data_IF_318674821529
#
_entry.id   IF_318674821529
#
_cell.length_a   1.000
_cell.length_b   1.000
_cell.length_c   1.000
_cell.angle_alpha   90.00
_cell.angle_beta   90.00
_cell.angle_gamma   90.00
#
_symmetry.space_group_name_H-M   'P 1'
#
loop_
_entity.id
_entity.type
_entity.pdbx_description
1 polymer ?
#
# COMPACT_ATOMS: atom_id res chain seq x y z
N UNK A 1 -7.72 -6.59 -0.14
CA UNK A 1 -8.03 -5.60 -1.12
C UNK A 1 -7.98 -5.68 -2.18
N UNK A 2 -7.40 -6.64 -3.17
CA UNK A 2 -7.26 -6.95 -4.49
C UNK A 2 -8.61 -7.42 -5.34
N UNK A 3 -9.18 -7.98 -4.28
CA UNK A 3 -10.80 -9.04 -4.73
C UNK A 3 -11.45 -8.01 -5.59
N UNK A 4 -11.73 -7.19 -5.43
CA UNK A 4 -12.25 -6.20 -6.69
C UNK A 4 -11.51 -6.11 -7.93
N UNK A 5 -10.87 -5.81 -7.85
CA UNK A 5 -9.99 -5.73 -9.55
C UNK A 5 -10.10 -6.82 -9.93
N UNK A 6 -9.54 -8.20 -9.36
CA UNK A 6 -9.84 -9.35 -9.67
C UNK A 6 -10.97 -9.54 -10.48
N UNK A 7 -11.92 -9.14 -9.42
CA UNK A 7 -13.91 -9.55 -10.00
C UNK A 7 -13.60 -8.75 -11.23
N UNK A 8 -13.66 -7.62 -11.33
CA UNK A 8 -13.72 -6.63 -12.49
C UNK A 8 -12.84 -6.90 -13.57
N UNK A 9 -12.03 -7.78 -13.83
CA UNK A 9 -11.30 -8.27 -14.83
C UNK A 9 -12.26 -9.53 -15.13
N UNK A 10 -12.67 -10.34 -14.28
CA UNK A 10 -13.40 -11.55 -14.63
C UNK A 10 -14.54 -11.06 -15.73
N UNK A 11 -15.50 -10.06 -14.72
CA UNK A 11 -16.33 -9.89 -15.87
C UNK A 11 -16.14 -9.54 -16.95
N UNK A 12 -15.02 -8.94 -17.24
CA UNK A 12 -15.19 -8.60 -19.07
C UNK A 12 -14.08 -9.77 -19.97
N UNK A 13 -13.16 -10.45 -19.03
CA UNK A 13 -12.74 -11.34 -19.39
C UNK A 13 -12.75 -12.76 -18.86
N UNK A 14 -12.46 -13.63 -19.61
CA UNK A 14 -12.16 -15.32 -18.22
C UNK A 14 -10.98 -15.73 -18.90
N UNK A 15 -9.76 -14.70 -18.16
CA UNK A 15 -8.32 -14.95 -17.74
C UNK A 15 -8.87 -16.07 -16.51
N UNK A 16 -7.50 -16.69 -16.15
CA UNK A 16 -7.09 -17.29 -15.28
C UNK A 16 -6.88 -16.54 -14.09
N UNK A 17 -7.37 -16.77 -12.78
CA UNK A 17 -6.46 -15.77 -11.73
C UNK A 17 -5.46 -15.63 -11.00
N UNK A 18 -4.31 -16.00 -11.62
CA UNK A 18 -2.66 -16.04 -11.36
C UNK A 18 -2.70 -15.07 -12.60
N UNK A 19 -3.02 -15.26 -13.78
CA UNK A 19 -2.76 -13.86 -14.81
C UNK A 19 -3.48 -12.97 -14.10
N UNK A 20 -4.46 -12.63 -13.92
CA UNK A 20 -4.84 -11.09 -13.47
C UNK A 20 -3.66 -10.72 -12.29
N UNK A 21 -3.54 -11.60 -11.68
CA UNK A 21 -2.97 -10.97 -10.22
C UNK A 21 -1.49 -10.55 -10.43
N UNK A 22 -0.71 -11.22 -11.75
CA UNK A 22 0.42 -10.89 -12.32
C UNK A 22 0.27 -9.83 -13.21
N UNK A 23 -0.25 -9.78 -13.79
CA UNK A 23 -0.62 -8.35 -14.29
C UNK A 23 -0.72 -6.84 -13.22
N UNK A 24 -1.86 -7.37 -12.26
CA UNK A 24 -1.78 -6.24 -11.53
C UNK A 24 -0.59 -5.87 -10.85
N UNK A 25 0.15 -7.17 -10.42
CA UNK A 25 1.77 -6.84 -9.46
C UNK A 25 2.43 -6.23 -10.73
N UNK A 26 2.23 -6.40 -12.04
CA UNK A 26 3.29 -5.62 -13.02
C UNK A 26 2.97 -4.03 -13.02
N UNK A 27 1.65 -3.71 -13.14
CA UNK A 27 1.00 -2.84 -13.43
C UNK A 27 1.16 -1.30 -11.93
N UNK A 28 1.08 -1.97 -10.76
CA UNK A 28 0.93 -1.27 -9.92
C UNK A 28 2.31 -1.17 -9.05
N UNK A 29 2.60 -0.14 -8.72
CA UNK A 29 3.83 0.03 -7.95
C UNK A 29 3.29 0.45 -6.26
N UNK A 30 2.60 1.62 -6.00
CA UNK A 30 2.05 1.93 -4.87
C UNK A 30 0.70 1.91 -4.87
N UNK A 31 -0.05 1.31 -3.82
CA UNK A 31 -1.46 1.55 -3.64
C UNK A 31 -1.81 2.33 -1.62
N UNK A 32 -2.38 3.19 -2.69
CA UNK A 32 -2.64 4.04 -1.00
C UNK A 32 -4.15 3.29 -0.69
N UNK A 33 -4.37 3.17 0.42
CA UNK A 33 -5.66 2.54 1.33
C UNK A 33 -6.15 3.82 1.63
N UNK A 34 -7.55 4.82 1.35
CA UNK A 34 -8.47 5.40 1.80
C UNK A 34 -9.63 4.34 2.56
N UNK A 35 -10.00 4.57 3.67
CA UNK A 35 -10.64 4.78 4.85
C UNK A 35 -11.73 5.51 5.16
N UNK A 36 -13.56 4.89 5.40
CA UNK A 36 -13.93 5.89 6.05
C UNK A 36 -13.93 5.59 7.52
N UNK A 37 -13.34 6.25 8.51
CA UNK A 37 -13.47 6.10 9.56
C UNK A 37 -14.90 6.46 10.65
N UNK A 38 -14.79 6.23 12.01
CA UNK A 38 -16.53 6.31 12.52
C UNK A 38 -16.72 7.44 13.34
N UNK A 39 -15.82 8.56 12.72
CA UNK A 39 -15.94 9.69 12.82
C UNK A 39 -16.58 10.22 11.31
N UNK A 40 -16.57 9.35 10.20
CA UNK A 40 -17.16 9.98 9.05
C UNK A 40 -16.06 10.69 8.21
N UNK A 41 -15.00 10.70 8.65
CA UNK A 41 -13.65 10.87 7.76
C UNK A 41 -12.88 10.59 7.03
N UNK A 42 -12.83 10.57 5.99
CA UNK A 42 -12.32 9.80 4.90
C UNK A 42 -10.36 9.91 5.84
N UNK A 43 -9.69 8.91 5.75
CA UNK A 43 -8.50 9.26 5.90
C UNK A 43 -7.69 7.77 4.89
N UNK A 44 -6.19 8.25 5.16
CA UNK A 44 -5.33 6.82 4.53
C UNK A 44 -5.03 6.45 5.59
N UNK A 45 -5.56 4.99 5.39
CA UNK A 45 -5.61 4.07 6.51
C UNK A 45 -3.93 3.43 6.52
N UNK A 46 -3.71 3.17 5.41
CA UNK A 46 -2.17 1.97 4.69
C UNK A 46 -1.38 2.79 3.26
N UNK A 47 -0.32 2.85 3.55
CA UNK A 47 0.33 3.07 1.84
C UNK A 47 1.50 2.04 1.89
N UNK A 48 1.23 1.25 0.65
CA UNK A 48 1.90 -0.20 0.40
C UNK A 48 2.49 -0.36 -1.06
N UNK A 49 3.67 -0.52 -0.73
CA UNK A 49 4.44 -0.78 -1.92
C UNK A 49 4.02 -2.61 -2.62
N UNK A 50 3.67 -2.40 -3.98
CA UNK A 50 3.38 -3.80 -4.69
C UNK A 50 5.09 -4.37 -4.41
N UNK A 51 5.86 -5.50 -3.60
CA UNK A 51 6.66 -5.67 -4.06
C UNK A 51 6.91 -7.22 -4.70
N UNK A 52 5.88 -7.58 -4.98
CA UNK A 52 5.57 -8.46 -6.73
C UNK A 52 4.71 -9.97 -6.17
N UNK A 53 4.91 -10.85 -6.56
CA UNK A 53 4.20 -12.32 -6.48
C UNK A 53 4.74 -13.26 -5.85
N UNK A 54 4.59 -13.79 -5.19
CA UNK A 54 4.91 -15.23 -4.04
C UNK A 54 3.93 -16.35 -4.04
N UNK A 55 4.01 -17.58 -4.95
CA UNK A 55 3.18 -18.69 -3.96
C UNK A 55 1.51 -17.94 -4.96
N UNK A 56 1.24 -17.56 -6.06
CA UNK A 56 0.17 -17.11 -6.51
C UNK A 56 -0.27 -15.74 -5.87
N UNK A 57 0.73 -15.25 -4.71
CA UNK A 57 -0.59 -14.25 -4.24
C UNK A 57 0.02 -13.00 -4.23
N UNK A 58 -0.19 -12.02 -4.46
CA UNK A 58 0.34 -10.19 -4.68
C UNK A 58 1.26 -10.04 -3.07
N UNK A 59 2.83 -9.91 -2.73
CA UNK A 59 3.05 -9.59 -1.86
C UNK A 59 3.39 -7.75 -1.89
N UNK A 60 2.67 -7.73 -0.36
CA UNK A 60 3.16 -5.83 -0.02
C UNK A 60 3.50 -5.48 0.36
N UNK A 61 4.63 -4.63 0.63
CA UNK A 61 5.56 -3.65 1.30
C UNK A 61 4.60 -2.93 2.28
N UNK A 62 4.13 -2.80 3.66
CA UNK A 62 3.50 -1.68 3.92
C UNK A 62 4.60 -0.58 4.24
N UNK A 63 4.46 0.44 3.81
CA UNK A 63 5.48 1.46 3.99
C UNK A 63 4.83 2.54 5.48
N UNK A 64 4.07 2.92 5.16
CA UNK A 64 2.97 3.23 6.41
C UNK A 64 1.49 2.79 6.36
N UNK A 65 1.22 2.93 7.93
CA UNK A 65 0.18 2.54 8.81
C UNK A 65 -0.61 3.80 9.91
N UNK A 66 -1.54 4.02 9.63
CA UNK A 66 -2.22 4.72 10.40
C UNK A 66 -2.27 4.70 11.64
N UNK A 67 -2.08 4.81 12.60
CA UNK A 67 -2.31 4.77 13.98
C UNK A 67 -3.32 5.49 15.02
N UNK A 68 -4.42 5.05 15.27
CA UNK A 68 -5.31 5.92 15.64
C UNK A 68 -4.71 6.04 17.67
N UNK A 69 -4.34 7.12 17.95
CA UNK A 69 -4.15 7.79 19.07
C UNK A 69 -4.78 8.04 20.02
N UNK A 70 -6.08 8.09 19.66
CA UNK A 70 -8.00 8.34 20.47
C UNK A 70 -8.71 8.77 19.95
N UNK A 71 -9.72 9.49 20.66
CA UNK A 71 -10.68 10.73 19.71
C UNK A 71 -10.84 11.46 20.79
N UNK A 72 -11.15 12.69 20.23
CA UNK A 72 -11.31 13.98 20.48
C UNK A 72 -12.71 14.06 21.91
N UNK A 73 -13.22 14.65 22.67
CA UNK A 73 -14.49 15.00 23.50
C UNK A 73 -15.05 15.13 22.60
N UNK A 74 -14.87 15.59 20.77
CA UNK A 74 -16.03 15.54 19.70
C UNK A 74 -16.60 14.49 18.90
N UNK A 75 -15.93 13.30 19.11
CA UNK A 75 -15.76 12.15 18.75
C UNK A 75 -15.10 12.40 16.88
N UNK A 76 -14.05 12.89 17.41
CA UNK A 76 -13.10 12.80 16.25
C UNK A 76 -11.89 11.82 16.56
N UNK A 77 -11.30 11.15 15.05
CA UNK A 77 -10.62 10.17 15.68
C UNK A 77 -8.80 10.73 15.54
N UNK A 78 -8.18 10.65 16.18
CA UNK A 78 -7.10 11.28 16.46
C UNK A 78 -6.10 10.54 16.24
N UNK A 79 -5.15 10.61 15.07
CA UNK A 79 -3.90 9.70 14.42
C UNK A 79 -3.10 10.01 13.50
N UNK A 80 -2.09 9.78 13.21
CA UNK A 80 -1.31 9.60 11.99
C UNK A 80 -0.74 9.01 11.75
N UNK A 81 -0.40 9.24 10.12
CA UNK A 81 0.05 8.17 9.13
C UNK A 81 1.56 7.85 9.87
N UNK A 82 2.23 6.90 10.82
CA UNK A 82 3.14 6.09 10.94
C UNK A 82 3.94 5.76 9.96
N UNK A 83 5.38 5.66 9.59
CA UNK A 83 6.32 4.59 8.72
C UNK A 83 6.02 3.62 9.67
N UNK A 84 6.17 2.29 9.31
CA UNK A 84 6.45 0.73 9.62
C UNK A 84 7.31 0.62 9.72
N UNK A 85 8.68 0.90 9.07
CA UNK A 85 10.23 1.09 8.84
C UNK A 85 10.87 0.21 7.78
N UNK A 86 9.58 -0.27 7.45
CA UNK A 86 9.81 -0.93 5.74
C UNK A 86 10.49 -0.34 5.02
N UNK A 87 11.52 -1.03 4.16
CA UNK A 87 12.50 -0.02 3.02
C UNK A 87 11.48 -0.25 1.73
N UNK A 88 12.21 0.60 1.20
CA UNK A 88 11.19 0.85 -0.40
C UNK A 88 12.46 -0.67 -1.19
N UNK A 89 11.17 -1.53 -1.51
CA UNK A 89 12.10 -1.85 -2.23
C UNK A 89 12.50 -1.97 -4.33
N UNK A 90 11.35 -1.37 -4.44
CA UNK A 90 11.51 -0.89 -5.64
C UNK A 90 12.16 0.29 -6.00
N UNK A 91 13.32 0.43 -6.54
CA UNK A 91 13.66 1.92 -6.13
C UNK A 91 14.50 2.26 -7.85
N UNK A 92 13.99 1.48 -8.89
CA UNK A 92 14.25 1.73 -9.87
C UNK A 92 13.83 2.98 -10.52
N UNK A 93 12.35 2.83 -10.05
CA UNK A 93 11.89 4.23 -11.11
C UNK A 93 12.39 5.81 -10.59
N UNK A 94 12.68 4.98 -8.86
CA UNK A 94 12.85 6.87 -8.45
C UNK A 94 14.32 6.90 -8.90
N UNK A 95 15.60 6.33 -8.89
CA UNK A 95 16.59 6.41 -9.63
C UNK A 95 16.53 7.01 -10.88
N UNK A 96 15.90 6.73 -11.76
CA UNK A 96 15.57 6.70 -13.59
C UNK A 96 14.81 8.14 -13.37
N UNK A 97 14.21 8.88 -12.20
CA UNK A 97 13.06 9.92 -12.34
C UNK A 97 14.49 10.79 -11.67
N UNK A 98 16.16 10.13 -11.19
CA UNK A 98 16.91 11.54 -10.74
C UNK A 98 16.52 11.41 -9.15
N UNK A 99 15.69 10.52 -8.38
CA UNK A 99 15.25 10.76 -7.30
C UNK A 99 15.89 10.54 -6.46
N UNK A 100 16.61 10.52 -5.34
CA UNK A 100 16.89 10.03 -4.10
C UNK A 100 15.92 10.08 -3.09
N UNK A 101 15.81 8.19 -2.69
CA UNK A 101 14.92 8.51 -1.41
C UNK A 101 15.78 8.99 -0.60
N UNK A 102 14.97 10.33 0.51
CA UNK A 102 15.43 10.50 1.69
C UNK A 102 15.17 9.39 2.89
N UNK A 103 16.60 9.67 3.33
CA UNK A 103 16.89 8.71 4.82
C UNK A 103 15.65 8.11 5.69
N UNK A 104 14.66 8.82 5.72
CA UNK A 104 13.07 8.22 6.49
C UNK A 104 12.72 7.21 5.91
N UNK A 105 12.79 6.98 4.93
CA UNK A 105 12.13 5.77 3.74
C UNK A 105 13.28 4.48 3.40
N UNK A 106 14.60 5.06 3.78
CA UNK A 106 15.33 3.96 3.98
C UNK A 106 15.37 3.04 4.73
N UNK A 107 14.69 2.93 5.51
CA UNK A 107 14.19 1.64 6.60
C UNK A 107 15.38 2.05 7.96
N UNK A 108 14.93 1.82 9.24
CA UNK A 108 15.77 1.72 10.18
C UNK A 108 17.12 0.84 9.66
N UNK A 109 18.06 1.24 9.44
CA UNK A 109 19.26 0.51 10.02
C UNK A 109 18.81 -0.66 11.18
N UNK A 110 18.98 -2.06 10.81
CA UNK A 110 18.74 -2.51 11.85
C UNK A 110 20.57 -2.51 12.90
N UNK A 111 20.52 -1.95 13.66
CA UNK A 111 21.49 -2.58 15.27
C UNK A 111 20.39 -3.73 16.05
#
# INVERSE_FOLDING_TARGET
MLSRLETMVLSGASLPIEVIRKQICSALDILIHLSRLRDGSRRVTEVNEIAGMRNGEIEMNPLFRFEEKGETEDGRVVGNLVSTGCKFIQTEKLKAAGLKLPACMMGKGGE
#
